data_IF_123869686590
#
_entry.id   IF_123869686590
#
_cell.length_a   1.000
_cell.length_b   1.000
_cell.length_c   1.000
_cell.angle_alpha   90.00
_cell.angle_beta   90.00
_cell.angle_gamma   90.00
#
_symmetry.space_group_name_H-M   'P 1'
#
loop_
_entity.id
_entity.type
_entity.pdbx_description
1 polymer ?
#
# COMPACT_ATOMS: atom_id res chain seq x y z
N UNK A 1 -14.95 -8.45 2.89
CA UNK A 1 -13.63 -7.76 3.50
C UNK A 1 -12.94 -7.12 2.45
N UNK A 2 -12.22 -6.05 2.76
CA UNK A 2 -11.32 -5.20 1.98
C UNK A 2 -9.93 -5.66 1.93
N UNK A 3 -9.33 -5.41 0.81
CA UNK A 3 -7.61 -5.81 0.79
C UNK A 3 -7.09 -4.82 0.08
N UNK A 4 -6.35 -3.86 0.27
CA UNK A 4 -5.18 -3.03 -0.15
C UNK A 4 -4.12 -3.84 -0.61
N UNK A 5 -3.78 -3.70 -2.21
CA UNK A 5 -2.83 -3.90 -2.96
C UNK A 5 -2.08 -2.41 -3.48
N UNK A 6 -1.06 -2.58 -2.76
CA UNK A 6 0.37 -1.75 -2.48
C UNK A 6 1.25 -1.84 -4.04
N UNK A 7 1.80 -1.29 -5.04
CA UNK A 7 2.92 -1.61 -5.58
C UNK A 7 3.56 -0.80 -5.15
N UNK A 8 4.83 -0.96 -4.95
CA UNK A 8 5.79 0.42 -4.25
C UNK A 8 6.84 0.62 -4.99
N UNK A 9 6.75 1.82 -5.36
CA UNK A 9 7.75 2.26 -6.56
C UNK A 9 8.57 3.70 -5.49
N UNK A 10 9.58 3.92 -5.85
CA UNK A 10 10.39 5.12 -5.17
C UNK A 10 10.17 6.51 -5.14
N UNK A 11 9.23 6.48 -6.06
CA UNK A 11 9.07 7.84 -6.43
C UNK A 11 7.33 7.73 -6.43
N UNK A 12 6.49 6.97 -6.64
CA UNK A 12 5.52 6.73 -6.88
C UNK A 12 4.74 5.40 -5.98
N UNK A 13 3.74 5.15 -5.62
CA UNK A 13 3.08 4.23 -4.79
C UNK A 13 1.94 3.51 -5.34
N UNK A 14 1.69 3.15 -5.83
CA UNK A 14 -0.21 2.50 -6.09
C UNK A 14 -0.78 1.98 -5.30
N UNK A 15 -1.92 1.97 -5.23
CA UNK A 15 -2.84 1.39 -4.33
C UNK A 15 -3.96 1.16 -5.18
N UNK A 16 -4.39 -0.17 -5.17
CA UNK A 16 -5.77 -0.55 -5.31
C UNK A 16 -6.51 -1.32 -3.85
N UNK A 17 -7.53 -1.23 -4.15
CA UNK A 17 -8.81 -2.22 -3.11
C UNK A 17 -9.75 -3.13 -3.90
N UNK A 18 -9.68 -3.89 -2.87
CA UNK A 18 -10.18 -5.04 -3.66
C UNK A 18 -11.50 -5.71 -3.09
N UNK A 19 -12.27 -5.87 -2.86
CA UNK A 19 -13.36 -6.64 -2.16
C UNK A 19 -13.74 -8.36 -2.65
N UNK A 20 -13.72 -8.84 -2.09
CA UNK A 20 -13.23 -10.15 -1.93
C UNK A 20 -15.16 -10.83 -2.13
N UNK A 21 -16.21 -10.28 -1.93
CA UNK A 21 -17.17 -10.90 -2.10
C UNK A 21 -17.46 -10.38 -3.86
N UNK A 22 -16.92 -9.54 -4.64
CA UNK A 22 -17.37 -9.62 -5.66
C UNK A 22 -15.97 -10.00 -6.43
N UNK A 23 -14.93 -10.17 -5.69
CA UNK A 23 -13.29 -10.77 -6.32
C UNK A 23 -13.04 -9.21 -7.69
N UNK A 24 -13.12 -8.26 -7.01
CA UNK A 24 -12.43 -7.20 -8.14
C UNK A 24 -11.72 -6.33 -7.35
N UNK A 25 -10.67 -6.01 -8.06
CA UNK A 25 -9.73 -4.80 -7.53
C UNK A 25 -9.69 -3.76 -8.29
N UNK A 26 -10.09 -2.43 -7.38
CA UNK A 26 -10.18 -1.60 -8.10
C UNK A 26 -9.19 -0.27 -8.46
N UNK A 27 -8.81 0.47 -9.22
CA UNK A 27 -7.62 1.78 -8.45
C UNK A 27 -8.09 2.45 -7.68
N UNK A 28 -7.28 2.90 -6.53
CA UNK A 28 -8.07 3.46 -5.23
C UNK A 28 -6.99 4.90 -5.67
N UNK A 29 -5.70 5.32 -6.05
CA UNK A 29 -4.99 6.33 -6.03
C UNK A 29 -3.32 5.86 -6.00
N UNK A 30 -2.26 7.10 -6.53
CA UNK A 30 -1.16 7.03 -5.89
C UNK A 30 -0.95 7.75 -5.08
N UNK A 31 0.46 7.67 -4.44
CA UNK A 31 0.92 8.42 -3.51
C UNK A 31 2.05 9.02 -3.67
N UNK A 32 2.53 10.12 -4.00
CA UNK A 32 4.24 10.74 -4.51
C UNK A 32 4.84 10.88 -3.06
N UNK A 33 5.80 9.87 -3.63
CA UNK A 33 6.62 9.82 -2.19
C UNK A 33 7.59 10.92 -2.33
N UNK A 34 7.80 11.48 -1.52
CA UNK A 34 8.65 12.85 -0.82
C UNK A 34 10.16 12.18 -0.04
N UNK A 35 11.21 12.82 -0.16
CA UNK A 35 12.20 12.82 0.75
C UNK A 35 12.00 11.81 2.62
N UNK A 36 10.80 12.43 2.86
CA UNK A 36 10.35 11.64 4.25
C UNK A 36 9.17 10.77 4.25
N UNK A 37 9.60 9.33 4.03
CA UNK A 37 8.63 7.85 4.30
C UNK A 37 7.97 8.26 5.18
N UNK A 38 7.74 8.71 6.74
CA UNK A 38 7.31 8.47 7.60
C UNK A 38 5.58 8.97 6.93
N UNK A 39 5.67 10.21 5.87
CA UNK A 39 4.67 10.52 5.65
C UNK A 39 3.44 9.52 4.68
N UNK A 40 4.62 8.33 3.91
CA UNK A 40 3.60 7.32 3.16
C UNK A 40 3.13 6.39 4.02
N UNK A 41 4.01 5.81 5.14
CA UNK A 41 3.21 5.02 5.98
C UNK A 41 1.64 5.73 6.99
N UNK A 42 1.76 6.84 7.51
CA UNK A 42 0.74 7.48 7.84
C UNK A 42 -0.52 7.42 7.03
N UNK A 43 -0.32 7.98 5.65
CA UNK A 43 -1.45 7.78 5.12
C UNK A 43 -1.74 6.23 4.68
N UNK A 44 -1.20 5.49 4.47
CA UNK A 44 -1.82 3.72 4.18
C UNK A 44 -2.92 3.88 5.82
N UNK A 45 -1.61 4.05 6.98
CA UNK A 45 -2.34 3.55 8.05
C UNK A 45 -4.01 4.35 8.16
N UNK A 46 -3.94 5.93 7.84
CA UNK A 46 -5.42 6.60 7.57
C UNK A 46 -6.01 6.02 6.51
N UNK A 47 -5.82 5.18 5.40
CA UNK A 47 -6.88 4.59 4.38
C UNK A 47 -7.14 3.21 4.74
N UNK A 48 -6.58 2.43 5.33
CA UNK A 48 -6.99 0.93 6.24
C UNK A 48 -7.82 1.42 7.63
N UNK A 49 -7.74 2.08 7.74
CA UNK A 49 -8.52 2.82 9.10
C UNK A 49 -9.65 3.31 8.25
N UNK A 50 -9.99 4.43 7.42
CA UNK A 50 -11.22 4.84 6.66
C UNK A 50 -12.05 3.75 5.87
N UNK A 51 -11.16 2.62 5.31
CA UNK A 51 -11.86 1.93 4.29
C UNK A 51 -11.58 0.14 5.38
N UNK A 52 -12.12 0.35 6.28
CA UNK A 52 -11.92 -0.89 7.19
C UNK A 52 -10.71 -2.31 6.28
N UNK A 53 -9.64 -1.86 5.95
CA UNK A 53 -9.13 -2.52 5.28
C UNK A 53 -8.64 -4.01 6.25
N UNK A 54 -8.51 -5.15 6.00
CA UNK A 54 -8.20 -6.21 6.79
C UNK A 54 -6.59 -7.09 6.44
N UNK A 55 -6.38 -6.92 5.39
CA UNK A 55 -4.99 -7.39 4.83
C UNK A 55 -4.90 -6.38 3.59
N UNK A 56 -3.22 -6.17 3.80
CA UNK A 56 -2.83 -5.47 2.86
C UNK A 56 -1.57 -6.50 2.22
N UNK A 57 -1.50 -6.37 0.87
CA UNK A 57 -0.65 -7.07 -0.11
C UNK A 57 0.04 -6.69 -0.89
N UNK A 58 1.22 -6.35 -0.77
CA UNK A 58 2.67 -5.27 -1.05
C UNK A 58 3.23 -6.19 -2.12
N UNK A 59 3.21 -5.88 -3.53
CA UNK A 59 4.24 -6.13 -4.41
C UNK A 59 5.71 -6.26 -3.76
N UNK A 60 6.31 -6.95 -4.14
CA UNK A 60 7.83 -7.56 -3.66
C UNK A 60 8.82 -7.37 -5.30
N UNK A 61 9.44 -6.07 -5.43
CA UNK A 61 10.28 -6.04 -6.29
C UNK A 61 11.91 -7.28 -6.48
N UNK A 62 11.74 -7.69 -7.40
CA UNK A 62 13.37 -8.62 -7.07
C UNK A 62 14.60 -7.90 -7.06
N UNK A 63 14.58 -7.08 -6.58
CA UNK A 63 15.91 -5.82 -6.59
C UNK A 63 16.15 -5.55 -5.18
N UNK A 64 17.19 -4.73 -4.66
CA UNK A 64 17.41 -4.39 -3.04
C UNK A 64 16.81 -3.78 -2.46
N UNK A 65 15.54 -2.75 -2.69
CA UNK A 65 14.35 -2.58 -2.42
C UNK A 65 13.52 -3.62 -0.90
N UNK A 66 14.27 -4.16 -0.82
CA UNK A 66 13.46 -5.52 0.11
C UNK A 66 13.74 -4.70 1.17
N UNK A 67 14.87 -4.19 1.87
CA UNK A 67 14.68 -3.25 3.50
C UNK A 67 13.67 -2.30 3.37
N UNK A 68 13.41 -1.65 2.62
CA UNK A 68 12.44 0.01 2.66
C UNK A 68 11.57 -0.63 2.84
N UNK A 69 10.70 -2.03 2.15
CA UNK A 69 9.32 -2.32 2.26
C UNK A 69 9.20 -3.40 3.72
N UNK A 70 10.03 -3.67 4.34
CA UNK A 70 10.20 -4.40 6.26
C UNK A 70 9.84 -2.71 6.59
N UNK A 71 10.18 -1.95 6.71
CA UNK A 71 9.68 -0.72 7.40
C UNK A 71 8.10 -0.25 6.89
N UNK A 72 7.77 -0.50 5.79
CA UNK A 72 6.33 -0.41 5.21
C UNK A 72 5.61 -1.30 6.05
N UNK A 73 6.00 -2.78 6.01
CA UNK A 73 5.40 -3.83 6.59
C UNK A 73 4.96 -3.92 7.77
N UNK A 74 5.89 -2.95 8.66
CA UNK A 74 5.55 -2.99 10.46
C UNK A 74 4.53 -1.54 11.01
N UNK A 75 3.66 -1.26 10.01
CA UNK A 75 2.48 -0.30 9.86
C UNK A 75 1.43 -0.30 10.49
#
# INVERSE_FOLDING_TARGET
>A
MRILGIDYGLKKIGLALAEMESKLAMPWGVIKVKSKNHQVAEKIKTLCEKEEVKQIVIGLPESGLVKKLKNLAMI
#
